data_IF_081671470037
#
_entry.id   IF_081671470037
#
_cell.length_a   1.000
_cell.length_b   1.000
_cell.length_c   1.000
_cell.angle_alpha   90.00
_cell.angle_beta   90.00
_cell.angle_gamma   90.00
#
_symmetry.space_group_name_H-M   'P 1'
#
loop_
_entity.id
_entity.type
_entity.pdbx_description
1 polymer ?
#
# COMPACT_ATOMS: atom_id res chain seq x y z
N UNK A 1 -0.69 -8.06 7.91
CA UNK A 1 0.64 -8.34 6.40
C UNK A 1 1.69 -8.75 6.50
N UNK A 2 2.66 -8.75 7.57
CA UNK A 2 3.61 -9.69 7.94
C UNK A 2 3.65 -11.60 7.64
N UNK A 3 2.31 -11.66 8.33
CA UNK A 3 1.93 -13.01 8.74
C UNK A 3 1.89 -13.20 7.37
N UNK A 4 1.40 -12.57 6.76
CA UNK A 4 0.45 -13.03 4.95
C UNK A 4 1.83 -13.34 4.21
N UNK A 5 2.66 -12.09 3.91
CA UNK A 5 4.12 -12.20 3.37
C UNK A 5 4.61 -14.14 3.67
N UNK A 6 4.60 -14.39 5.06
CA UNK A 6 5.73 -15.51 5.41
C UNK A 6 4.66 -16.93 4.93
N UNK A 7 3.12 -16.59 5.40
CA UNK A 7 2.18 -17.76 4.94
C UNK A 7 2.41 -17.90 2.99
N UNK A 8 2.13 -16.90 2.58
CA UNK A 8 2.55 -17.16 0.94
C UNK A 8 3.54 -17.40 0.44
N UNK A 9 4.61 -16.92 0.82
CA UNK A 9 6.24 -16.98 0.33
C UNK A 9 6.89 -18.56 1.13
N UNK A 10 5.80 -19.29 1.94
CA UNK A 10 6.71 -20.39 2.78
C UNK A 10 7.13 -21.49 2.28
N UNK A 11 6.61 -21.83 0.76
CA UNK A 11 7.56 -22.60 -0.18
C UNK A 11 8.43 -22.47 -0.87
N UNK A 12 9.04 -20.69 -0.87
CA UNK A 12 9.82 -20.56 -1.70
C UNK A 12 11.42 -19.83 -0.83
N UNK A 13 12.65 -19.52 -1.43
CA UNK A 13 13.88 -19.50 -0.62
C UNK A 13 13.97 -18.05 -0.10
N UNK A 14 12.58 -17.22 -0.86
CA UNK A 14 12.70 -15.50 0.18
C UNK A 14 11.94 -15.99 1.31
N UNK A 15 12.75 -15.12 2.44
CA UNK A 15 11.88 -15.12 3.67
C UNK A 15 11.74 -13.85 4.07
N UNK A 16 10.52 -14.19 4.88
CA UNK A 16 9.32 -12.43 4.96
C UNK A 16 10.56 -12.06 6.03
N UNK A 17 11.06 -12.52 7.27
CA UNK A 17 11.97 -12.02 8.12
C UNK A 17 13.05 -11.55 7.87
N UNK A 18 13.32 -12.05 6.86
CA UNK A 18 15.35 -11.48 6.50
C UNK A 18 14.94 -9.88 5.45
N UNK A 19 13.51 -10.03 5.04
CA UNK A 19 13.53 -9.28 3.73
C UNK A 19 12.79 -8.14 4.15
N UNK A 20 11.81 -7.81 5.23
CA UNK A 20 10.31 -7.03 5.43
C UNK A 20 11.17 -6.85 6.97
N UNK A 21 10.79 -5.04 6.73
CA UNK A 21 10.82 -4.51 7.89
C UNK A 21 9.96 -3.59 8.38
N UNK A 22 9.52 -3.83 9.31
CA UNK A 22 8.03 -3.25 10.06
C UNK A 22 7.78 -2.39 11.04
N UNK A 23 6.97 -1.06 10.33
CA UNK A 23 7.24 0.43 11.35
C UNK A 23 6.41 0.47 11.92
N UNK A 24 6.60 0.93 13.33
CA UNK A 24 5.39 1.37 14.04
C UNK A 24 5.60 2.28 15.55
N UNK A 25 4.92 2.47 15.65
CA UNK A 25 4.98 3.50 16.68
C UNK A 25 6.43 3.25 17.78
N UNK A 26 7.33 3.59 18.01
CA UNK A 26 8.60 2.92 18.72
C UNK A 26 9.79 2.08 17.66
N UNK A 27 9.33 1.68 16.45
CA UNK A 27 10.39 1.02 16.26
C UNK A 27 11.11 2.04 15.58
N UNK A 28 12.47 1.47 15.06
CA UNK A 28 13.24 2.28 13.91
C UNK A 28 12.42 2.66 12.49
N UNK A 29 12.57 3.93 12.34
CA UNK A 29 12.22 4.43 10.59
C UNK A 29 12.71 4.14 9.59
N UNK A 30 14.29 3.44 9.50
CA UNK A 30 15.33 3.54 8.72
C UNK A 30 15.45 2.14 8.68
N UNK A 31 15.65 1.22 7.69
CA UNK A 31 16.54 -0.09 7.02
C UNK A 31 16.64 -0.31 6.29
N UNK A 32 17.57 -1.26 5.89
CA UNK A 32 18.26 -1.49 5.07
C UNK A 32 17.09 -2.39 3.86
N UNK A 33 16.45 -2.79 4.87
CA UNK A 33 15.72 -4.10 3.61
C UNK A 33 14.70 -3.68 3.03
N UNK A 34 14.74 -4.70 1.97
CA UNK A 34 13.93 -4.40 0.48
C UNK A 34 12.12 -4.41 0.50
N UNK A 35 12.14 -4.48 1.75
CA UNK A 35 10.34 -4.13 2.34
C UNK A 35 9.95 -3.47 3.43
N UNK A 36 9.49 -2.85 3.05
CA UNK A 36 8.93 -1.71 4.85
C UNK A 36 7.26 -2.02 4.33
N UNK A 37 7.02 -2.14 5.57
CA UNK A 37 5.81 -2.45 5.97
C UNK A 37 5.32 -1.45 7.14
N UNK A 38 4.36 -0.59 6.72
CA UNK A 38 4.58 0.40 7.65
C UNK A 38 2.94 1.04 7.92
N UNK A 39 2.33 1.50 8.92
CA UNK A 39 0.68 2.44 9.28
C UNK A 39 1.69 4.02 8.53
N UNK A 40 0.61 4.35 8.21
CA UNK A 40 0.73 6.10 7.53
C UNK A 40 1.21 6.90 8.18
N UNK A 41 0.68 6.74 9.71
CA UNK A 41 1.05 7.32 10.84
C UNK A 41 2.36 7.47 11.32
N UNK A 42 2.68 6.27 10.94
CA UNK A 42 4.55 5.99 11.42
C UNK A 42 5.58 7.05 10.52
N UNK A 43 4.65 7.62 9.16
CA UNK A 43 5.85 7.94 8.13
C UNK A 43 5.19 9.16 7.65
N UNK A 44 4.09 9.09 7.87
CA UNK A 44 3.66 10.53 7.37
C UNK A 44 4.31 11.80 7.50
N UNK A 45 4.92 12.07 8.73
CA UNK A 45 5.80 13.37 8.98
C UNK A 45 7.40 13.12 8.53
N UNK A 46 7.87 12.07 8.03
CA UNK A 46 9.08 12.12 7.30
C UNK A 46 9.30 12.74 5.98
N UNK A 47 10.23 13.75 6.00
CA UNK A 47 10.88 14.15 5.09
C UNK A 47 11.05 13.29 3.78
N UNK A 48 10.69 14.29 2.80
CA UNK A 48 11.33 13.75 1.42
C UNK A 48 12.08 12.51 0.63
N UNK A 49 13.41 12.61 1.70
CA UNK A 49 14.62 11.86 1.38
C UNK A 49 14.85 10.93 1.69
N UNK A 50 13.60 10.59 2.89
CA UNK A 50 12.46 9.15 3.34
C UNK A 50 12.33 8.07 2.00
N UNK A 51 11.26 8.88 1.23
CA UNK A 51 10.47 8.27 0.37
C UNK A 51 11.09 8.29 -1.14
N UNK A 52 12.36 9.15 -1.39
CA UNK A 52 13.21 9.24 -2.41
C UNK A 52 14.11 8.00 -3.08
N UNK A 53 13.77 6.83 -2.37
CA UNK A 53 14.55 5.51 -2.17
C UNK A 53 13.47 4.15 -2.70
N UNK A 54 12.47 4.77 -2.85
CA UNK A 54 11.21 3.71 -2.88
C UNK A 54 11.39 3.34 -4.88
N UNK A 55 10.95 2.32 -4.64
CA UNK A 55 11.04 2.18 -6.41
C UNK A 55 9.36 1.30 -6.80
N UNK A 56 8.63 1.20 -5.81
CA UNK A 56 7.23 0.83 -5.38
C UNK A 56 6.06 1.11 -3.98
N UNK A 57 5.27 1.37 -4.62
CA UNK A 57 4.35 1.35 -2.73
C UNK A 57 2.63 1.23 -3.15
N UNK A 58 2.78 0.38 -2.20
CA UNK A 58 1.26 -0.38 -2.71
C UNK A 58 0.82 -0.19 -0.96
N UNK A 59 -0.92 0.92 -1.13
CA UNK A 59 -1.76 1.21 -0.46
C UNK A 59 -2.27 0.26 -0.31
N UNK A 60 -2.68 -0.36 0.69
CA UNK A 60 -3.62 -0.98 0.95
C UNK A 60 -4.92 -0.30 1.49
N UNK A 61 -6.43 -1.12 1.51
CA UNK A 61 -7.68 0.01 1.70
C UNK A 61 -7.29 1.89 1.18
N UNK A 62 -6.86 1.74 -0.28
CA UNK A 62 -6.69 2.79 -0.91
C UNK A 62 -7.75 3.67 -0.91
N UNK A 63 -9.02 3.50 -0.79
CA UNK A 63 -9.88 4.17 -0.72
C UNK A 63 -10.02 5.20 0.38
N UNK A 64 -9.36 5.09 1.87
CA UNK A 64 -9.07 5.82 2.57
C UNK A 64 -7.63 7.02 2.37
N UNK A 65 -7.01 7.02 1.24
CA UNK A 65 -6.17 7.78 1.04
C UNK A 65 -6.86 9.28 0.29
N UNK A 66 -8.19 9.49 0.53
CA UNK A 66 -8.26 10.81 0.03
C UNK A 66 -8.55 11.81 1.13
N UNK A 67 -7.77 11.16 2.42
CA UNK A 67 -7.26 11.99 3.64
C UNK A 67 -6.01 13.08 3.29
N UNK A 68 -6.20 14.50 3.40
CA UNK A 68 -5.42 15.27 3.72
C UNK A 68 -3.88 14.69 4.03
N UNK A 69 -3.51 14.08 5.31
CA UNK A 69 -2.09 13.15 5.64
C UNK A 69 -1.83 12.13 4.37
N UNK A 70 -2.77 11.30 4.14
CA UNK A 70 -2.08 10.65 2.87
C UNK A 70 -2.51 11.12 1.68
N UNK A 71 -3.03 11.84 1.28
CA UNK A 71 -2.20 12.85 0.05
C UNK A 71 -0.90 13.24 0.22
N UNK A 72 -0.23 13.69 1.19
CA UNK A 72 0.63 14.86 1.63
C UNK A 72 2.07 13.41 1.74
N UNK A 73 1.34 12.24 2.43
CA UNK A 73 2.41 11.37 2.53
C UNK A 73 2.79 10.90 0.69
N UNK A 74 1.53 10.43 -0.27
CA UNK A 74 1.92 9.91 -1.29
C UNK A 74 2.26 11.28 -2.43
N UNK A 75 2.09 12.39 -1.69
CA UNK A 75 3.13 13.44 -2.58
C UNK A 75 4.52 13.40 -2.76
N UNK A 76 5.13 13.05 -1.33
CA UNK A 76 6.23 12.64 -1.10
C UNK A 76 7.11 11.12 -2.03
N UNK A 77 6.29 10.92 -3.01
CA UNK A 77 6.62 9.30 -3.47
C UNK A 77 6.75 9.57 -4.91
N UNK A 78 6.62 10.71 -5.45
CA UNK A 78 6.37 11.70 -6.65
C UNK A 78 7.52 10.63 -7.77
N UNK A 79 8.39 10.26 -7.43
CA UNK A 79 9.23 9.46 -8.07
C UNK A 79 9.45 8.26 -8.15
N UNK A 80 8.39 7.55 -6.84
CA UNK A 80 8.57 6.22 -7.25
C UNK A 80 7.23 5.92 -8.28
N UNK A 81 7.80 4.90 -9.69
CA UNK A 81 7.53 4.66 -10.39
C UNK A 81 6.12 3.86 -10.72
N UNK A 82 5.85 3.24 -9.06
CA UNK A 82 5.10 2.28 -9.32
C UNK A 82 4.00 2.40 -8.29
N UNK A 83 3.08 3.20 -7.98
CA UNK A 83 2.22 3.41 -6.96
C UNK A 83 1.13 2.49 -7.66
N UNK A 84 0.69 1.53 -6.31
CA UNK A 84 -0.28 0.12 -6.66
C UNK A 84 -1.22 0.88 -5.48
N UNK A 85 -2.71 0.50 -5.20
CA UNK A 85 -3.51 0.59 -4.33
C UNK A 85 -4.77 -0.50 -4.67
N UNK A 86 -4.95 -1.82 -3.62
CA UNK A 86 -5.76 -1.99 -3.32
C UNK A 86 -6.66 -1.92 -2.51
N UNK A 87 -8.37 -2.22 -3.22
CA UNK A 87 -9.27 -2.03 -2.18
C UNK A 87 -10.58 -3.02 -2.58
N UNK A 88 -11.36 -3.38 -1.72
CA UNK A 88 -12.46 -3.95 -2.00
C UNK A 88 -13.56 -3.08 -1.78
N UNK A 89 -14.00 -2.22 -1.43
CA UNK A 89 -14.64 -1.06 -1.65
C UNK A 89 -14.33 0.45 -2.16
N UNK A 90 -14.28 0.83 -3.29
CA UNK A 90 -14.68 2.11 -3.54
C UNK A 90 -15.97 3.21 -3.68
N UNK A 91 -15.58 4.08 -3.07
CA UNK A 91 -17.05 5.18 -3.03
C UNK A 91 -17.26 6.06 -4.60
N UNK A 92 -18.41 5.80 -4.95
CA UNK A 92 -18.59 5.77 -6.33
C UNK A 92 -18.76 7.46 -6.64
N UNK A 93 -18.72 7.86 -5.24
CA UNK A 93 -17.96 9.27 -5.72
C UNK A 93 -17.12 10.08 -6.66
N UNK A 94 -17.59 11.19 -7.85
CA UNK A 94 -17.00 10.99 -8.79
C UNK A 94 -15.55 11.92 -8.39
N UNK A 95 -15.52 12.76 -7.65
CA UNK A 95 -14.40 13.61 -6.50
C UNK A 95 -13.52 12.65 -6.00
N UNK A 96 -13.90 11.65 -5.37
CA UNK A 96 -13.10 10.35 -4.83
C UNK A 96 -12.14 9.78 -5.53
N UNK A 97 -13.28 8.80 -6.92
CA UNK A 97 -12.44 8.63 -7.91
C UNK A 97 -11.35 9.24 -8.45
N UNK A 98 -11.52 10.48 -8.72
CA UNK A 98 -10.46 11.20 -9.49
C UNK A 98 -9.08 11.42 -8.43
N UNK A 99 -9.33 11.62 -7.47
CA UNK A 99 -8.35 11.67 -6.29
C UNK A 99 -7.40 10.20 -6.52
N UNK A 100 -8.17 9.12 -5.95
CA UNK A 100 -7.13 7.86 -5.89
C UNK A 100 -6.84 7.96 -7.67
N UNK A 101 -7.54 8.25 -8.36
CA UNK A 101 -7.08 7.67 -9.65
C UNK A 101 -5.86 8.72 -9.96
N UNK A 102 -5.81 9.79 -9.32
CA UNK A 102 -4.14 10.61 -8.88
C UNK A 102 -3.39 10.02 -8.80
N UNK A 103 -3.73 9.51 -7.72
CA UNK A 103 -2.17 8.65 -6.62
C UNK A 103 -1.62 7.49 -7.32
N UNK A 104 -2.83 6.65 -7.61
CA UNK A 104 -2.42 5.33 -7.78
C UNK A 104 -2.47 5.10 -9.52
N UNK A 105 -3.55 5.57 -10.52
CA UNK A 105 -3.50 4.90 -11.25
C UNK A 105 -4.71 4.77 -11.95
N UNK A 106 -5.21 4.37 -13.28
CA UNK A 106 -6.89 4.36 -13.70
C UNK A 106 -7.22 2.85 -12.64
N UNK A 107 -8.53 2.78 -12.58
CA UNK A 107 -9.45 1.64 -11.77
C UNK A 107 -9.09 0.75 -12.70
N UNK A 108 -8.86 -0.23 -12.12
CA UNK A 108 -9.26 -1.74 -12.71
C UNK A 108 -9.75 -2.82 -11.71
N UNK A 109 -11.25 -2.98 -12.29
CA UNK A 109 -12.15 -3.98 -11.61
C UNK A 109 -11.53 -5.95 -11.47
N UNK A 110 -10.71 -6.22 -10.58
CA UNK A 110 -9.89 -7.48 -10.93
C UNK A 110 -11.59 -8.71 -10.69
N UNK A 111 -12.38 -8.46 -9.84
CA UNK A 111 -13.69 -9.19 -9.26
C UNK A 111 -14.82 -7.99 -9.16
N UNK A 112 -15.93 -8.74 -8.65
CA UNK A 112 -17.06 -8.27 -8.37
C UNK A 112 -17.56 -9.27 -6.76
N UNK A 113 -17.97 -8.91 -5.34
CA UNK A 113 -18.87 -9.39 -4.66
C UNK A 113 -19.41 -11.01 -5.27
N UNK A 114 -20.56 -10.64 -6.68
CA UNK A 114 -21.65 -11.14 -7.33
C UNK A 114 -20.85 -12.63 -7.66
N UNK A 115 -18.98 -12.56 -8.42
CA UNK A 115 -18.63 -13.31 -9.34
C UNK A 115 -18.12 -13.92 -7.93
N UNK A 116 -17.30 -13.82 -6.70
CA UNK A 116 -16.95 -14.05 -6.26
C UNK A 116 -18.09 -15.18 -5.31
N UNK A 117 -19.60 -14.87 -4.45
CA UNK A 117 -20.11 -16.23 -4.46
C UNK A 117 -20.64 -16.90 -5.14
N UNK A 118 -21.45 -16.81 -6.71
CA UNK A 118 -21.08 -17.47 -8.22
C UNK A 118 -19.94 -18.75 -8.02
N UNK A 119 -18.69 -18.70 -7.24
CA UNK A 119 -17.59 -19.41 -6.99
C UNK A 119 -17.60 -20.24 -5.89
N UNK A 120 -18.20 -20.03 -4.99
CA UNK A 120 -18.24 -20.24 -3.82
C UNK A 120 -17.28 -19.69 -2.78
N UNK A 121 -16.35 -18.69 -3.02
CA UNK A 121 -15.42 -18.20 -2.86
C UNK A 121 -15.44 -16.77 -2.11
N UNK A 122 -16.87 -16.87 -1.19
CA UNK A 122 -17.68 -15.87 -0.19
C UNK A 122 -18.72 -16.48 0.23
#
# INVERSE_FOLDING_TARGET
>A
MLSDFAEYSSNDKWKAEKNCHCVFAGKDKLSNKRVIISTWQSIYTLGYEYFSNFHAAFGDECHLFKSKSLTTLMSKLLECPYRIGTTGTLDDSLTHKLVIEGLFGRVQHVTTTKKLMNKDLL
#
